data_IF_886007755190
#
_entry.id   IF_886007755190
#
_cell.length_a   1.000
_cell.length_b   1.000
_cell.length_c   1.000
_cell.angle_alpha   90.00
_cell.angle_beta   90.00
_cell.angle_gamma   90.00
#
_symmetry.space_group_name_H-M   'P 1'
#
loop_
_entity.id
_entity.type
_entity.pdbx_description
1 polymer ?
#
# COMPACT_ATOMS: atom_id res chain seq x y z
N UNK A 1 4.41 9.00 5.99
CA UNK A 1 4.57 8.83 4.27
C UNK A 1 3.52 8.14 3.82
N UNK A 2 3.48 6.99 4.11
CA UNK A 2 2.55 5.92 3.65
C UNK A 2 0.98 6.63 2.95
N UNK A 3 0.57 7.01 4.29
CA UNK A 3 -0.96 8.02 3.98
C UNK A 3 -0.62 9.11 2.77
N UNK A 4 0.36 10.02 2.74
CA UNK A 4 0.49 11.12 1.58
C UNK A 4 1.03 9.87 0.25
N UNK A 5 1.99 8.99 0.63
CA UNK A 5 1.78 8.08 -1.04
C UNK A 5 0.64 7.55 -1.27
N UNK A 6 -0.12 7.15 -0.61
CA UNK A 6 -1.61 6.40 -0.65
C UNK A 6 -2.55 7.07 -1.51
N UNK A 7 -2.61 8.77 -1.14
CA UNK A 7 -3.33 9.77 -1.62
C UNK A 7 -2.89 9.91 -3.07
N UNK A 8 -1.84 10.50 -3.29
CA UNK A 8 -0.56 10.55 -4.54
C UNK A 8 -1.17 9.27 -5.45
N UNK A 9 -1.05 7.96 -5.16
CA UNK A 9 -1.26 6.60 -6.24
C UNK A 9 -2.34 6.04 -6.54
N UNK A 10 -3.21 6.36 -5.30
CA UNK A 10 -4.27 5.51 -5.31
C UNK A 10 -5.47 6.74 -5.47
N UNK A 11 -5.42 8.22 -5.19
CA UNK A 11 -6.43 9.17 -5.31
C UNK A 11 -5.70 10.46 -6.47
N UNK A 12 -4.49 9.91 -7.29
CA UNK A 12 -4.41 11.28 -8.24
C UNK A 12 -4.38 9.57 -9.51
N UNK A 13 -3.20 8.78 -9.36
CA UNK A 13 -2.86 8.65 -10.43
C UNK A 13 -3.91 6.95 -11.06
N UNK A 14 -4.36 6.31 -10.05
CA UNK A 14 -4.99 5.31 -9.98
C UNK A 14 -6.67 5.45 -10.24
N UNK A 15 -6.71 6.49 -9.35
CA UNK A 15 -7.98 7.15 -9.83
C UNK A 15 -9.30 6.77 -10.85
N UNK A 16 -8.89 7.17 -12.17
CA UNK A 16 -9.25 6.63 -13.29
C UNK A 16 -9.07 5.98 -14.09
N UNK A 17 -7.99 4.60 -13.64
CA UNK A 17 -7.64 3.49 -14.18
C UNK A 17 -8.28 2.37 -13.23
N UNK A 18 -9.16 2.50 -11.99
CA UNK A 18 -9.61 1.79 -11.08
C UNK A 18 -11.02 2.04 -11.40
N UNK A 19 -12.27 0.88 -12.00
CA UNK A 19 -13.13 1.09 -12.38
C UNK A 19 -14.28 0.55 -10.88
N UNK A 20 -13.59 0.36 -9.93
CA UNK A 20 -14.91 0.99 -8.97
C UNK A 20 -15.86 1.08 -8.52
N UNK A 21 -16.93 -0.28 -8.15
CA UNK A 21 -18.84 -0.09 -8.88
C UNK A 21 -18.98 1.16 -7.49
N UNK A 22 -19.71 2.46 -7.67
CA UNK A 22 -19.76 3.22 -6.83
C UNK A 22 -20.89 2.58 -5.80
N UNK A 23 -21.60 1.67 -6.17
CA UNK A 23 -22.43 1.16 -5.24
C UNK A 23 -21.95 0.27 -4.06
N UNK A 24 -20.87 -0.19 -3.89
CA UNK A 24 -19.55 -0.44 -2.90
C UNK A 24 -19.29 0.46 -1.91
N UNK A 25 -18.65 1.64 -2.57
CA UNK A 25 -17.90 2.96 -2.28
C UNK A 25 -18.73 3.72 -0.76
N UNK A 26 -18.29 4.11 -0.15
CA UNK A 26 -18.72 5.43 0.99
C UNK A 26 -19.28 6.03 0.21
N UNK A 27 -20.05 7.10 0.45
CA UNK A 27 -19.79 8.34 -0.11
C UNK A 27 -19.25 9.20 0.91
N UNK A 28 -18.59 10.36 0.50
CA UNK A 28 -17.50 11.03 0.78
C UNK A 28 -17.84 11.63 1.96
N UNK A 29 -19.13 11.61 2.59
CA UNK A 29 -19.10 12.24 3.64
C UNK A 29 -19.46 11.13 4.49
N UNK A 30 -19.39 9.93 4.18
CA UNK A 30 -19.02 9.07 5.07
C UNK A 30 -17.90 8.27 5.47
N UNK A 31 -17.50 8.69 4.61
CA UNK A 31 -15.59 8.12 4.64
C UNK A 31 -15.23 8.36 5.67
N UNK A 32 -14.58 7.49 6.56
CA UNK A 32 -13.77 7.53 7.83
C UNK A 32 -12.35 7.39 7.80
N UNK A 33 -12.04 8.49 7.89
CA UNK A 33 -10.45 9.13 7.77
C UNK A 33 -9.68 8.83 8.65
N UNK A 34 -10.20 8.25 10.04
CA UNK A 34 -9.66 8.06 11.06
C UNK A 34 -9.17 6.78 10.99
N UNK A 35 -9.95 5.88 10.48
CA UNK A 35 -9.79 4.24 9.92
C UNK A 35 -8.51 4.06 8.71
N UNK A 36 -8.35 5.17 7.67
CA UNK A 36 -7.08 5.52 6.64
C UNK A 36 -5.85 5.88 7.61
N UNK A 37 -5.98 6.53 8.44
CA UNK A 37 -5.08 7.22 9.38
C UNK A 37 -4.70 6.07 10.22
N UNK A 38 -5.46 4.99 11.00
CA UNK A 38 -4.94 3.64 12.00
C UNK A 38 -4.36 3.20 10.81
N UNK A 39 -4.61 2.75 9.72
CA UNK A 39 -4.59 1.78 8.87
C UNK A 39 -3.14 2.16 8.38
N UNK A 40 -2.86 2.93 7.88
CA UNK A 40 -1.50 3.89 7.32
C UNK A 40 -0.63 3.72 8.02
N UNK A 41 -0.89 4.40 9.78
CA UNK A 41 0.24 3.94 10.81
C UNK A 41 0.43 2.17 11.19
N UNK A 42 -0.38 1.81 10.60
CA UNK A 42 -0.15 0.13 11.33
C UNK A 42 0.60 -0.54 9.99
N UNK A 43 0.85 0.18 9.00
CA UNK A 43 1.52 -0.63 7.70
C UNK A 43 2.79 -0.14 8.09
N UNK A 44 3.11 1.24 8.13
CA UNK A 44 4.13 1.63 8.63
C UNK A 44 4.99 1.44 9.70
N UNK A 45 4.08 1.03 10.81
CA UNK A 45 4.77 0.03 11.69
C UNK A 45 5.50 -1.29 11.25
N UNK A 46 5.00 -1.84 10.55
CA UNK A 46 5.08 -3.22 9.97
C UNK A 46 6.00 -3.16 9.33
N UNK A 47 6.07 -2.13 8.07
CA UNK A 47 7.19 -2.02 7.54
C UNK A 47 8.49 -1.97 8.66
N UNK A 48 8.75 -1.12 9.21
CA UNK A 48 9.63 -0.35 10.18
C UNK A 48 10.00 -1.56 11.15
N UNK A 49 9.29 -2.34 11.18
CA UNK A 49 9.52 -3.44 12.49
C UNK A 49 10.03 -5.02 11.35
N UNK A 50 9.49 -4.92 9.98
CA UNK A 50 10.16 -6.28 9.52
C UNK A 50 11.95 -5.09 8.70
N UNK A 51 12.12 -4.32 8.47
CA UNK A 51 13.08 -3.30 8.36
C UNK A 51 13.96 -3.84 9.13
N UNK A 52 13.80 -3.37 10.88
CA UNK A 52 14.39 -3.51 12.05
C UNK A 52 15.10 -5.11 12.04
N UNK A 53 14.68 -6.04 11.94
CA UNK A 53 14.20 -7.41 11.74
C UNK A 53 15.37 -7.96 11.27
N UNK A 54 15.38 -7.62 10.19
CA UNK A 54 16.48 -7.78 8.75
C UNK A 54 17.38 -7.46 8.92
N UNK A 55 17.69 -6.27 9.89
CA UNK A 55 18.90 -5.65 9.80
C UNK A 55 19.35 -4.59 8.38
N UNK A 56 18.00 -4.20 8.31
CA UNK A 56 18.30 -3.35 7.03
C UNK A 56 18.45 -1.74 7.45
N UNK A 57 19.55 -1.15 6.88
CA UNK A 57 19.98 0.11 7.03
C UNK A 57 20.11 0.78 5.89
N UNK A 58 19.72 0.60 5.03
CA UNK A 58 20.07 1.28 3.94
C UNK A 58 19.17 1.72 2.69
N UNK A 59 18.81 2.52 2.33
CA UNK A 59 17.38 2.89 1.96
C UNK A 59 16.92 2.19 0.35
N UNK A 60 17.85 1.49 -0.36
CA UNK A 60 17.47 0.80 -1.36
C UNK A 60 17.12 -0.87 -1.46
N UNK A 61 17.69 -1.34 -0.35
CA UNK A 61 17.21 -2.57 0.19
C UNK A 61 15.78 -2.18 1.18
N UNK A 62 16.02 -1.33 1.50
CA UNK A 62 14.33 -0.82 2.62
C UNK A 62 13.35 -0.46 1.95
N UNK A 63 13.38 0.08 0.19
CA UNK A 63 12.64 0.06 -0.95
C UNK A 63 12.78 -1.30 -1.32
N UNK A 64 13.09 -2.52 -2.02
CA UNK A 64 12.82 -3.70 -2.43
C UNK A 64 12.32 -4.26 -1.55
N UNK A 65 12.71 -4.26 -0.18
CA UNK A 65 12.06 -5.51 1.22
C UNK A 65 10.66 -4.81 1.16
N UNK A 66 10.25 -3.55 1.09
CA UNK A 66 9.00 -3.28 1.41
C UNK A 66 8.41 -2.96 0.26
N UNK A 67 8.75 -2.99 -1.19
CA UNK A 67 7.78 -3.66 -2.70
C UNK A 67 7.73 -4.65 -2.32
N UNK A 68 8.39 -5.64 -2.05
CA UNK A 68 8.20 -7.17 -2.31
C UNK A 68 6.61 -7.39 -1.34
N UNK A 69 7.02 -6.75 -0.16
CA UNK A 69 6.10 -7.57 0.64
C UNK A 69 4.94 -6.54 0.60
N UNK A 70 4.58 -5.11 -0.02
CA UNK A 70 3.67 -4.57 -0.62
C UNK A 70 2.81 -5.13 -1.46
N UNK A 71 3.40 -5.35 -2.52
CA UNK A 71 2.83 -6.26 -3.90
C UNK A 71 2.35 -8.02 -3.30
N UNK A 72 3.03 -8.32 -2.57
CA UNK A 72 2.67 -9.84 -2.28
C UNK A 72 1.47 -9.84 -1.24
N UNK A 73 1.01 -8.77 -0.49
CA UNK A 73 -0.14 -8.59 0.18
C UNK A 73 -0.91 -8.21 -0.58
N UNK A 74 -0.98 -7.43 -1.29
CA UNK A 74 -1.95 -6.81 -2.43
C UNK A 74 -2.36 -7.84 -3.75
N UNK A 75 -1.53 -8.55 -4.09
CA UNK A 75 -1.97 -9.78 -4.62
C UNK A 75 -2.62 -11.05 -4.20
N UNK A 76 -2.51 -10.85 -2.98
CA UNK A 76 -3.08 -12.13 -1.91
C UNK A 76 -4.43 -11.84 -1.50
N UNK A 77 -4.46 -10.57 -1.34
CA UNK A 77 -5.83 -9.77 -1.18
C UNK A 77 -6.53 -9.80 -2.32
N UNK A 78 -6.12 -9.10 -3.48
CA UNK A 78 -7.08 -9.27 -4.78
C UNK A 78 -7.15 -10.77 -5.32
N UNK A 79 -6.07 -11.75 -5.26
CA UNK A 79 -6.61 -13.27 -5.58
C UNK A 79 -8.14 -13.81 -4.56
N UNK A 80 -8.16 -12.91 -3.37
CA UNK A 80 -8.95 -13.63 -2.78
C UNK A 80 -10.30 -12.82 -2.55
N UNK A 81 -10.15 -11.93 -3.02
CA UNK A 81 -11.16 -10.87 -3.73
C UNK A 81 -12.02 -11.54 -5.13
N UNK A 82 -10.84 -11.64 -5.56
CA UNK A 82 -11.84 -12.11 -7.03
C UNK A 82 -11.98 -13.88 -6.92
N UNK A 83 -11.66 -14.20 -5.54
CA UNK A 83 -12.23 -15.88 -5.56
C UNK A 83 -13.85 -15.65 -4.58
N UNK A 84 -14.05 -14.58 -4.34
CA UNK A 84 -15.19 -14.58 -2.93
C UNK A 84 -15.96 -13.43 -3.49
N UNK A 85 -15.68 -12.78 -4.56
CA UNK A 85 -16.48 -11.59 -4.91
C UNK A 85 -16.49 -11.16 -6.36
N UNK A 86 -17.57 -10.31 -6.76
CA UNK A 86 -18.09 -10.51 -8.39
C UNK A 86 -17.73 -8.90 -8.68
N UNK A 87 -17.24 -7.94 -7.81
CA UNK A 87 -16.81 -6.96 -8.05
C UNK A 87 -15.37 -6.35 -8.58
N UNK A 88 -14.58 -7.23 -8.24
CA UNK A 88 -13.27 -7.08 -8.54
C UNK A 88 -12.35 -7.59 -9.31
N UNK A 89 -11.90 -6.82 -10.53
CA UNK A 89 -11.29 -8.01 -11.63
C UNK A 89 -10.18 -8.01 -11.28
N UNK A 90 -9.09 -9.19 -12.07
CA UNK A 90 -7.80 -9.85 -12.19
C UNK A 90 -6.99 -8.13 -12.45
N UNK A 91 -7.76 -7.31 -13.58
CA UNK A 91 -7.24 -6.23 -13.74
C UNK A 91 -7.00 -5.21 -12.65
N UNK A 92 -8.00 -5.19 -11.48
CA UNK A 92 -7.65 -4.34 -10.22
C UNK A 92 -6.87 -4.55 -9.41
N UNK A 93 -6.62 -5.63 -9.18
CA UNK A 93 -5.59 -6.71 -8.50
C UNK A 93 -4.59 -6.06 -8.74
N UNK A 94 -3.88 -6.18 -10.25
CA UNK A 94 -2.63 -6.05 -10.54
C UNK A 94 -2.70 -4.56 -10.99
N UNK A 95 -3.33 -3.35 -10.76
CA UNK A 95 -3.13 -2.47 -10.54
C UNK A 95 -3.44 -2.02 -9.08
N UNK A 96 -3.43 -2.35 -8.28
CA UNK A 96 -3.42 -2.54 -6.74
C UNK A 96 -1.65 -2.81 -6.22
N UNK A 97 -1.98 -3.94 -7.32
CA UNK A 97 -0.15 -4.27 -6.92
C UNK A 97 1.00 -3.42 -7.51
N UNK A 98 0.61 -2.37 -8.54
CA UNK A 98 1.28 -1.65 -8.54
C UNK A 98 1.54 -0.10 -8.01
N UNK A 99 0.33 -0.23 -7.22
CA UNK A 99 -0.26 0.96 -6.54
C UNK A 99 0.51 0.51 -4.92
N UNK A 100 1.01 -0.87 -4.54
CA UNK A 100 1.29 -1.40 -3.36
C UNK A 100 2.98 -0.99 -3.66
N UNK A 101 2.94 -1.82 -4.89
CA UNK A 101 4.67 -1.71 -5.28
C UNK A 101 5.40 -0.13 -4.86
N UNK A 102 4.61 0.93 -5.21
CA UNK A 102 4.97 2.17 -5.26
C UNK A 102 4.71 2.71 -3.69
N UNK A 103 3.70 2.92 -3.05
CA UNK A 103 3.31 3.06 -1.78
C UNK A 103 4.34 2.51 -0.97
N UNK A 104 4.46 1.05 -0.81
CA UNK A 104 5.76 0.50 0.09
C UNK A 104 6.97 0.80 -0.06
N UNK A 105 7.15 0.70 -1.63
CA UNK A 105 8.86 1.18 -1.81
C UNK A 105 9.19 2.42 -1.40
N UNK A 106 8.45 3.67 -1.34
CA UNK A 106 8.61 5.03 -1.05
C UNK A 106 9.08 5.08 0.50
N UNK A 107 7.69 4.29 1.03
CA UNK A 107 7.95 3.97 2.78
C UNK A 107 8.71 3.32 3.35
N UNK A 108 9.24 2.21 2.69
CA UNK A 108 10.55 1.31 2.82
C UNK A 108 12.41 1.81 2.47
N UNK A 109 11.64 2.83 1.68
CA UNK A 109 12.91 3.59 1.24
C UNK A 109 13.24 4.56 2.16
N UNK A 110 12.35 5.81 2.61
CA UNK A 110 12.25 6.58 3.79
C UNK A 110 12.53 5.64 5.19
N UNK A 111 12.34 5.06 5.70
CA UNK A 111 12.12 4.44 6.60
C UNK A 111 13.69 3.44 6.84
N UNK A 112 14.57 2.55 5.83
CA UNK A 112 16.00 2.10 5.74
C UNK A 112 16.76 3.41 5.74
N UNK A 113 16.44 4.49 4.61
CA UNK A 113 17.19 5.90 4.77
C UNK A 113 17.25 6.09 6.62
N UNK A 114 16.35 6.05 7.16
CA UNK A 114 16.14 6.66 8.72
C UNK A 114 17.00 6.22 9.53
N UNK A 115 16.79 4.60 9.56
CA UNK A 115 17.79 3.56 9.95
C UNK A 115 19.54 3.92 9.82
N UNK A 116 20.00 3.54 8.78
CA UNK A 116 21.14 4.31 8.06
C UNK A 116 21.65 5.36 8.39
N UNK A 117 21.42 5.94 8.94
CA UNK A 117 21.78 7.87 9.14
C UNK A 117 22.71 8.12 10.34
N UNK A 118 23.26 7.20 10.94
CA UNK A 118 24.29 7.00 11.78
C UNK A 118 25.14 7.01 11.56
#
# INVERSE_FOLDING_TARGET
MYFLMGWVVYGMVLDNMMNVNPSIMLADEDVRMEFIAISCLIAGLLVAYVLLKANISDWKTGAITAMVIGVLISISVGFSMNAMYNFSSMNDTLLDAIGSLLCFGGMGAVTGWYFGRK
#
